data_IF_075536089273
#
_entry.id   IF_075536089273
#
_cell.length_a   1.000
_cell.length_b   1.000
_cell.length_c   1.000
_cell.angle_alpha   90.00
_cell.angle_beta   90.00
_cell.angle_gamma   90.00
#
_symmetry.space_group_name_H-M   'P 1'
#
loop_
_entity.id
_entity.type
_entity.pdbx_description
1 polymer ?
#
# COMPACT_ATOMS: atom_id res chain seq x y z
N UNK A 1 17.21 -13.16 -0.93
CA UNK A 1 16.97 -13.27 0.31
C UNK A 1 15.69 -14.56 0.95
N UNK A 2 15.43 -15.63 0.26
CA UNK A 2 14.59 -16.60 -0.09
C UNK A 2 13.36 -16.06 0.59
N UNK A 3 12.17 -16.32 0.55
CA UNK A 3 10.96 -16.08 1.62
C UNK A 3 10.76 -17.63 2.03
N UNK A 4 10.71 -17.57 3.35
CA UNK A 4 9.95 -18.56 4.16
C UNK A 4 8.96 -19.22 3.27
N UNK A 5 10.00 -21.00 3.27
CA UNK A 5 9.37 -21.99 2.09
C UNK A 5 7.71 -21.87 2.41
N UNK A 6 7.09 -22.24 1.29
CA UNK A 6 5.79 -22.63 1.00
C UNK A 6 4.99 -23.15 2.09
N UNK A 7 5.22 -24.30 2.76
CA UNK A 7 4.59 -24.37 4.26
C UNK A 7 4.82 -23.10 5.50
N UNK A 8 5.48 -22.60 5.17
CA UNK A 8 5.34 -20.96 6.36
C UNK A 8 4.23 -20.06 5.85
N UNK A 9 4.79 -20.21 4.57
CA UNK A 9 3.83 -18.86 3.36
C UNK A 9 2.21 -19.19 3.73
N UNK A 10 1.57 -20.42 3.57
CA UNK A 10 0.21 -20.89 3.54
C UNK A 10 -0.17 -20.33 5.28
N UNK A 11 0.59 -20.92 6.39
CA UNK A 11 0.67 -21.12 7.49
C UNK A 11 -0.16 -19.24 7.77
N UNK A 12 1.38 -18.22 7.43
CA UNK A 12 1.07 -16.88 7.66
C UNK A 12 -0.53 -16.36 7.18
N UNK A 13 -0.47 -17.31 5.95
CA UNK A 13 -2.01 -16.50 4.79
C UNK A 13 -3.00 -16.89 5.45
N UNK A 14 -3.26 -17.93 5.98
CA UNK A 14 -4.25 -18.89 6.77
C UNK A 14 -4.55 -17.86 8.32
N UNK A 15 -3.28 -17.17 8.68
CA UNK A 15 -3.70 -16.48 10.17
C UNK A 15 -3.74 -15.33 9.94
N UNK A 16 -3.17 -14.89 8.64
CA UNK A 16 -3.86 -13.43 8.25
C UNK A 16 -5.48 -13.29 8.25
N UNK A 17 -6.17 -14.67 7.56
CA UNK A 17 -7.58 -14.52 7.13
C UNK A 17 -8.25 -14.86 8.68
N UNK A 18 -7.56 -16.02 9.03
CA UNK A 18 -8.41 -16.06 10.58
C UNK A 18 -8.53 -14.41 10.91
N UNK A 19 -7.53 -13.90 11.44
CA UNK A 19 -7.84 -12.86 12.08
C UNK A 19 -9.22 -11.93 11.19
N UNK A 20 -8.94 -11.45 10.23
CA UNK A 20 -9.37 -10.73 9.61
C UNK A 20 -11.19 -10.72 9.63
N UNK A 21 -11.21 -12.31 9.64
CA UNK A 21 -12.60 -13.32 10.09
C UNK A 21 -13.01 -12.85 11.33
N UNK A 22 -12.05 -13.02 12.29
CA UNK A 22 -12.51 -12.82 13.55
C UNK A 22 -12.73 -11.72 14.31
N UNK A 23 -12.08 -10.69 13.57
CA UNK A 23 -12.32 -9.06 13.80
C UNK A 23 -13.75 -8.93 13.51
N UNK A 24 -13.77 -9.57 12.08
CA UNK A 24 -15.42 -9.09 11.50
C UNK A 24 -16.40 -9.57 12.46
N UNK A 25 -16.31 -10.75 12.98
CA UNK A 25 -17.09 -11.56 13.70
C UNK A 25 -17.93 -11.30 15.24
N UNK A 26 -16.01 -11.09 15.53
CA UNK A 26 -16.03 -10.23 17.44
C UNK A 26 -16.68 -8.49 17.28
N UNK A 27 -16.49 -7.77 16.50
CA UNK A 27 -16.47 -6.49 16.80
C UNK A 27 -17.89 -6.32 15.98
N UNK A 28 -18.59 -7.11 15.46
CA UNK A 28 -19.86 -6.66 14.20
C UNK A 28 -19.81 -5.35 14.00
N UNK A 29 -18.70 -4.68 13.88
CA UNK A 29 -18.77 -3.56 12.88
C UNK A 29 -18.90 -4.01 11.11
N UNK A 30 -19.95 -3.09 10.98
CA UNK A 30 -20.21 -3.69 9.14
C UNK A 30 -19.12 -3.09 8.25
N UNK A 31 -18.03 -4.43 7.73
CA UNK A 31 -16.98 -3.61 6.76
C UNK A 31 -17.51 -2.67 6.09
N UNK A 32 -16.63 -1.48 6.62
CA UNK A 32 -17.10 0.30 6.12
C UNK A 32 -15.66 -0.01 4.53
N UNK A 33 -16.01 -0.14 3.50
CA UNK A 33 -15.15 0.08 2.57
C UNK A 33 -14.84 1.23 3.04
N UNK A 34 -13.32 1.43 2.95
CA UNK A 34 -12.57 2.62 3.15
C UNK A 34 -12.19 2.69 1.52
N UNK A 35 -13.69 3.17 1.02
CA UNK A 35 -13.46 3.13 -0.90
C UNK A 35 -11.97 3.48 -1.41
N UNK A 36 -12.28 2.87 -2.71
CA UNK A 36 -11.20 2.96 -3.33
C UNK A 36 -10.32 4.68 -3.51
N UNK A 37 -10.81 5.85 -3.15
CA UNK A 37 -10.09 6.61 -3.20
C UNK A 37 -9.10 6.74 -1.91
N UNK A 38 -9.52 6.08 -0.49
CA UNK A 38 -8.45 6.07 0.24
C UNK A 38 -7.41 5.03 -0.11
N UNK A 39 -7.76 3.76 -1.02
CA UNK A 39 -6.70 3.24 -0.91
C UNK A 39 -5.60 2.97 -2.02
N UNK A 40 -6.19 4.19 -3.44
CA UNK A 40 -5.66 5.14 -3.72
C UNK A 40 -5.13 6.14 -3.55
N UNK A 41 -5.01 6.69 -2.14
CA UNK A 41 -4.40 7.79 -1.54
C UNK A 41 -3.20 7.60 -0.96
N UNK A 42 -2.98 6.18 -0.16
CA UNK A 42 -1.70 5.24 0.18
C UNK A 42 -1.30 4.59 -0.78
N UNK A 43 -1.52 4.54 -2.35
CA UNK A 43 -1.17 3.87 -3.14
C UNK A 43 0.16 4.82 -3.44
N UNK A 44 -0.27 6.36 -4.02
CA UNK A 44 0.34 7.05 -4.16
C UNK A 44 1.46 7.34 -3.39
N UNK A 45 1.13 7.33 -2.00
CA UNK A 45 2.22 7.83 -1.14
C UNK A 45 3.39 6.80 -0.83
N UNK A 46 3.26 5.21 -1.72
CA UNK A 46 4.03 4.19 -1.37
C UNK A 46 4.39 4.59 -2.61
N UNK A 47 3.96 5.19 -3.62
CA UNK A 47 4.59 5.26 -5.01
C UNK A 47 5.53 6.10 -4.49
N UNK A 48 5.56 7.46 -4.64
CA UNK A 48 6.25 8.49 -4.04
C UNK A 48 7.87 8.14 -3.40
N UNK A 49 7.24 7.61 -1.84
CA UNK A 49 8.41 7.18 -1.01
C UNK A 49 9.06 6.51 -1.86
N UNK A 50 9.01 5.51 -2.60
CA UNK A 50 9.14 4.45 -3.21
C UNK A 50 10.35 5.11 -4.56
N UNK A 51 9.77 5.86 -5.22
CA UNK A 51 10.81 7.35 -6.01
C UNK A 51 11.76 7.85 -5.52
N UNK A 52 11.33 8.32 -4.22
CA UNK A 52 11.77 9.47 -3.11
C UNK A 52 13.53 8.41 -3.25
N UNK A 53 13.42 7.21 -2.32
CA UNK A 53 14.31 6.28 -1.82
C UNK A 53 14.89 5.86 -3.87
N UNK A 54 14.64 5.43 -4.61
CA UNK A 54 14.91 5.45 -5.72
C UNK A 54 15.76 6.28 -6.75
N UNK A 55 15.25 7.49 -6.10
CA UNK A 55 16.07 8.91 -6.45
C UNK A 55 17.25 9.39 -5.51
N UNK A 56 17.06 9.09 -4.04
CA UNK A 56 18.43 9.11 -3.44
C UNK A 56 19.58 8.16 -3.81
N UNK A 57 19.54 6.62 -4.12
CA UNK A 57 20.34 5.50 -4.24
C UNK A 57 20.80 5.67 -5.92
N UNK A 58 20.26 6.69 -6.31
CA UNK A 58 20.88 7.30 -7.84
C UNK A 58 21.91 8.44 -7.41
N UNK A 59 21.59 9.54 -6.55
CA UNK A 59 21.97 10.59 -6.08
C UNK A 59 21.48 12.11 -6.57
N UNK A 60 19.86 11.31 -6.80
CA UNK A 60 19.40 12.46 -7.40
C UNK A 60 18.08 12.73 -5.97
N UNK A 61 17.91 14.06 -5.97
CA UNK A 61 16.96 14.52 -5.50
C UNK A 61 15.47 14.79 -5.50
N UNK A 62 14.37 13.79 -5.51
CA UNK A 62 13.02 14.13 -6.38
C UNK A 62 12.47 15.39 -5.41
N UNK A 63 12.03 16.16 -6.56
CA UNK A 63 11.34 17.70 -6.33
C UNK A 63 9.81 17.73 -7.26
N UNK A 64 8.97 17.95 -5.97
CA UNK A 64 7.79 17.94 -7.00
C UNK A 64 7.77 19.20 -7.28
N UNK A 65 7.38 18.79 -9.02
CA UNK A 65 7.28 20.39 -10.01
C UNK A 65 5.74 19.78 -10.17
N UNK A 66 5.27 21.37 -9.71
CA UNK A 66 3.55 21.82 -9.94
C UNK A 66 3.93 22.15 -11.47
N UNK A 67 3.87 21.67 -11.94
CA UNK A 67 3.67 22.02 -14.05
C UNK A 67 2.22 22.25 -13.92
N UNK A 68 1.92 24.08 -14.47
CA UNK A 68 0.86 24.22 -14.74
C UNK A 68 1.37 23.29 -16.03
N UNK A 69 -0.01 22.62 -15.81
CA UNK A 69 -0.02 21.95 -17.82
C UNK A 69 -0.63 23.04 -18.41
N UNK A 70 -0.22 23.59 -19.65
CA UNK A 70 -0.70 24.41 -20.59
C UNK A 70 -1.50 23.96 -21.36
N UNK A 71 -2.54 23.87 -21.24
CA UNK A 71 -3.41 23.05 -22.47
C UNK A 71 -5.14 22.61 -21.79
N UNK A 72 -5.66 22.88 -21.00
CA UNK A 72 -6.94 22.76 -20.39
C UNK A 72 -7.73 24.14 -20.36
N UNK A 73 -8.50 24.31 -21.24
CA UNK A 73 -9.14 25.79 -21.45
C UNK A 73 -10.41 24.86 -21.28
#
# INVERSE_FOLDING_TARGET
>A
RARLGAPKAITATAHKLARIFYTLWTTKQLYRDSGAEYYEQQYKERVIRNLKRKAQELGYTLTLQETPVPGVS
#
